data_IF_374652067598
#
_entry.id   IF_374652067598
#
_cell.length_a   1.000
_cell.length_b   1.000
_cell.length_c   1.000
_cell.angle_alpha   90.00
_cell.angle_beta   90.00
_cell.angle_gamma   90.00
#
_symmetry.space_group_name_H-M   'P 1'
#
loop_
_entity.id
_entity.type
_entity.pdbx_description
1 polymer ?
#
# COMPACT_ATOMS: atom_id res chain seq x y z
N UNK A 1 -11.68 -19.73 23.38
CA UNK A 1 -13.09 -19.57 22.29
C UNK A 1 -13.62 -17.37 23.48
N UNK A 2 -12.62 -16.76 23.21
CA UNK A 2 -13.16 -15.45 23.69
C UNK A 2 -14.41 -15.02 23.34
N UNK A 3 -15.61 -15.21 23.80
CA UNK A 3 -16.91 -14.58 24.00
C UNK A 3 -16.95 -13.05 23.83
N UNK A 4 -17.47 -12.57 22.32
CA UNK A 4 -17.28 -11.46 21.77
C UNK A 4 -19.24 -10.65 21.99
N UNK A 5 -18.70 -9.66 23.34
CA UNK A 5 -19.91 -9.08 23.85
C UNK A 5 -19.39 -8.10 22.86
N UNK A 6 -20.42 -7.12 21.91
CA UNK A 6 -20.48 -6.77 21.11
C UNK A 6 -21.00 -4.85 22.21
N UNK A 7 -20.07 -4.40 21.97
CA UNK A 7 -21.18 -3.30 23.22
C UNK A 7 -22.06 -2.67 22.34
N UNK A 8 -23.18 -1.43 22.63
CA UNK A 8 -24.01 -1.39 22.13
C UNK A 8 -23.43 -0.04 21.03
N UNK A 9 -22.17 0.47 21.61
CA UNK A 9 -21.36 1.45 20.80
C UNK A 9 -21.33 0.90 19.55
N UNK A 10 -20.41 -0.28 19.33
CA UNK A 10 -19.96 -1.22 18.22
C UNK A 10 -21.47 -1.21 16.92
N UNK A 11 -22.15 -0.92 17.49
CA UNK A 11 -23.34 -1.54 16.52
C UNK A 11 -24.25 -0.28 15.83
N UNK A 12 -23.68 1.01 16.42
CA UNK A 12 -23.93 1.44 15.36
C UNK A 12 -23.63 2.21 14.26
N UNK A 13 -24.16 2.14 13.10
CA UNK A 13 -23.12 3.35 11.69
C UNK A 13 -22.09 4.77 11.95
N UNK A 14 -20.73 4.41 12.20
CA UNK A 14 -19.42 5.55 12.53
C UNK A 14 -20.24 6.47 11.12
N UNK A 15 -20.09 8.18 12.14
CA UNK A 15 -20.84 8.78 11.06
C UNK A 15 -19.44 9.84 10.09
N UNK A 16 -18.98 9.09 9.01
CA UNK A 16 -18.13 9.27 7.91
C UNK A 16 -17.54 10.66 7.99
N UNK A 17 -16.41 11.33 8.15
CA UNK A 17 -16.29 12.88 7.96
C UNK A 17 -16.68 13.15 6.89
N UNK A 18 -16.74 14.30 6.98
CA UNK A 18 -17.17 15.31 5.57
C UNK A 18 -16.12 15.59 4.27
N UNK A 19 -14.92 15.25 4.51
CA UNK A 19 -13.43 14.69 3.73
C UNK A 19 -13.58 13.76 2.95
N UNK A 20 -14.33 12.38 3.59
CA UNK A 20 -14.17 11.05 3.55
C UNK A 20 -15.47 10.94 2.07
N UNK A 21 -15.19 11.29 0.93
CA UNK A 21 -16.49 11.22 -0.14
C UNK A 21 -15.55 11.23 -1.44
N UNK A 22 -16.43 10.10 -1.88
CA UNK A 22 -15.85 9.78 -3.41
C UNK A 22 -16.36 10.08 -4.58
N UNK A 23 -15.96 10.45 -5.77
CA UNK A 23 -16.43 11.30 -6.75
C UNK A 23 -17.15 10.26 -7.75
N UNK A 24 -17.84 10.54 -8.50
CA UNK A 24 -19.19 9.78 -8.64
C UNK A 24 -19.35 10.13 -10.59
N UNK A 25 -18.11 10.07 -10.61
CA UNK A 25 -17.65 10.51 -12.50
C UNK A 25 -17.36 9.23 -13.69
N UNK A 26 -18.76 8.78 -14.05
CA UNK A 26 -18.90 7.66 -15.34
C UNK A 26 -19.49 7.07 -15.31
N UNK A 27 -20.32 6.60 -16.18
CA UNK A 27 -21.40 5.41 -15.80
C UNK A 27 -21.22 4.16 -16.85
N UNK A 28 -20.69 4.77 -17.93
CA UNK A 28 -20.79 3.64 -19.07
C UNK A 28 -19.98 2.77 -19.10
N UNK A 29 -18.12 3.43 -19.09
CA UNK A 29 -17.32 2.55 -18.58
C UNK A 29 -17.42 1.64 -17.92
N UNK A 30 -17.91 2.23 -16.98
CA UNK A 30 -18.09 0.75 -15.38
C UNK A 30 -19.16 -0.64 -15.78
N UNK A 31 -19.65 -0.38 -16.13
CA UNK A 31 -20.54 -1.50 -17.27
C UNK A 31 -20.08 -2.03 -18.20
N UNK A 32 -18.94 -1.94 -19.04
CA UNK A 32 -18.04 -2.45 -19.58
C UNK A 32 -17.03 -3.28 -19.03
N UNK A 33 -16.91 -2.59 -18.05
CA UNK A 33 -15.67 -3.17 -17.24
C UNK A 33 -16.24 -4.89 -16.24
N UNK A 34 -17.74 -4.30 -15.60
CA UNK A 34 -18.20 -5.47 -14.58
C UNK A 34 -18.77 -6.76 -15.91
N UNK A 35 -19.42 -5.99 -16.98
CA UNK A 35 -19.84 -7.39 -18.07
C UNK A 35 -18.72 -7.72 -18.42
N UNK A 36 -17.52 -7.19 -18.76
CA UNK A 36 -16.41 -8.28 -19.07
C UNK A 36 -15.87 -9.56 -18.02
N UNK A 37 -15.88 -8.66 -16.59
CA UNK A 37 -15.26 -9.36 -15.42
C UNK A 37 -16.41 -10.47 -15.56
N UNK A 38 -17.63 -10.56 -15.82
CA UNK A 38 -18.49 -11.87 -15.40
C UNK A 38 -18.34 -12.54 -17.04
N UNK A 39 -18.27 -12.22 -18.01
CA UNK A 39 -18.26 -12.86 -19.10
C UNK A 39 -17.34 -13.86 -19.20
N UNK A 40 -16.11 -13.26 -18.69
CA UNK A 40 -14.95 -14.67 -17.88
C UNK A 40 -14.79 -15.00 -17.04
N UNK A 41 -16.02 -14.99 -16.03
CA UNK A 41 -16.09 -15.72 -14.63
C UNK A 41 -15.16 -15.43 -13.89
N UNK A 42 -14.52 -14.48 -13.83
CA UNK A 42 -13.44 -13.57 -13.46
C UNK A 42 -14.11 -13.02 -12.13
N UNK A 43 -13.23 -12.88 -10.69
CA UNK A 43 -13.58 -12.19 -9.77
C UNK A 43 -12.87 -10.85 -9.94
N UNK A 44 -13.25 -9.95 -9.26
CA UNK A 44 -12.35 -9.14 -8.62
C UNK A 44 -12.44 -8.45 -7.06
N UNK A 45 -11.15 -8.22 -6.74
CA UNK A 45 -11.34 -7.60 -5.02
C UNK A 45 -12.14 -6.62 -5.09
N UNK A 46 -11.99 -5.83 -6.14
CA UNK A 46 -13.14 -4.17 -6.00
C UNK A 46 -14.49 -4.61 -5.87
N UNK A 47 -15.13 -5.80 -6.26
CA UNK A 47 -16.20 -6.10 -6.19
C UNK A 47 -16.38 -6.42 -4.62
N UNK A 48 -15.33 -7.72 -4.54
CA UNK A 48 -15.81 -8.57 -3.09
C UNK A 48 -15.14 -7.75 -2.20
N UNK A 49 -14.20 -6.91 -2.16
CA UNK A 49 -13.89 -5.99 -1.09
C UNK A 49 -14.84 -4.66 -0.74
N UNK A 50 -16.03 -4.41 -1.96
CA UNK A 50 -17.07 -3.39 -1.51
C UNK A 50 -15.62 -2.26 -1.89
N UNK A 51 -14.73 -1.71 -2.42
CA UNK A 51 -13.87 -1.02 -2.58
C UNK A 51 -14.76 0.45 -3.07
N UNK A 52 -14.65 1.69 -2.10
CA UNK A 52 -15.06 2.47 -2.31
C UNK A 52 -14.80 3.57 -4.09
N UNK A 53 -13.44 3.08 -3.89
CA UNK A 53 -12.92 3.56 -5.67
C UNK A 53 -13.35 2.66 -6.91
N UNK A 54 -14.42 1.50 -7.21
CA UNK A 54 -14.75 0.47 -7.92
C UNK A 54 -14.73 1.99 -8.95
N UNK A 55 -15.78 2.95 -8.84
CA UNK A 55 -16.44 3.59 -9.53
C UNK A 55 -15.03 4.70 -10.49
N UNK A 56 -14.20 4.99 -9.78
CA UNK A 56 -12.92 5.77 -10.39
C UNK A 56 -12.10 4.52 -11.33
N UNK A 57 -11.59 3.25 -10.45
CA UNK A 57 -11.24 2.44 -11.23
C UNK A 57 -11.83 1.58 -12.27
N UNK A 58 -12.92 1.43 -12.34
CA UNK A 58 -13.57 1.02 -13.75
C UNK A 58 -13.49 1.44 -14.57
N UNK A 59 -14.27 2.94 -14.57
CA UNK A 59 -14.19 4.06 -15.52
C UNK A 59 -12.95 4.54 -16.09
N UNK A 60 -11.69 4.19 -15.48
CA UNK A 60 -10.85 4.59 -15.93
C UNK A 60 -9.79 2.94 -16.36
N UNK A 61 -10.79 2.13 -17.12
CA UNK A 61 -10.53 0.86 -17.49
C UNK A 61 -9.26 -0.17 -16.33
N UNK A 62 -9.54 0.39 -15.54
CA UNK A 62 -8.54 -0.40 -14.34
C UNK A 62 -9.13 -1.59 -13.36
N UNK A 63 -8.91 -2.79 -13.35
CA UNK A 63 -9.17 -3.31 -12.06
C UNK A 63 -8.07 -3.98 -11.44
N UNK A 64 -8.56 -5.11 -10.11
CA UNK A 64 -7.51 -5.63 -9.52
C UNK A 64 -8.17 -7.27 -9.82
N UNK A 65 -7.40 -7.63 -10.13
CA UNK A 65 -8.36 -9.19 -10.10
C UNK A 65 -7.87 -10.21 -9.12
N UNK A 66 -9.02 -10.74 -8.64
CA UNK A 66 -9.13 -11.84 -7.66
C UNK A 66 -8.74 -13.21 -8.28
N UNK A 67 -8.40 -14.04 -8.16
CA UNK A 67 -7.99 -15.17 -8.18
C UNK A 67 -8.40 -16.06 -7.02
N UNK A 68 -8.87 -17.49 -7.48
CA UNK A 68 -9.23 -18.52 -7.12
C UNK A 68 -10.88 -18.83 -6.07
N UNK A 69 -11.51 -17.66 -6.96
CA UNK A 69 -13.16 -17.50 -6.17
C UNK A 69 -13.21 -16.37 -5.82
N UNK A 70 -14.23 -16.28 -4.88
CA UNK A 70 -14.53 -15.21 -3.96
C UNK A 70 -14.94 -15.75 -2.57
N UNK A 71 -14.20 -17.17 -1.69
CA UNK A 71 -14.77 -17.57 -0.89
C UNK A 71 -13.38 -17.62 -0.38
N UNK A 72 -13.21 -17.07 0.79
CA UNK A 72 -11.37 -17.54 1.16
C UNK A 72 -11.34 -17.95 3.12
N UNK A 73 -10.55 -18.78 2.87
CA UNK A 73 -10.42 -19.71 3.95
C UNK A 73 -10.28 -19.12 5.56
N UNK A 74 -9.88 -17.86 5.42
CA UNK A 74 -9.50 -16.94 6.48
C UNK A 74 -10.90 -15.90 6.69
N UNK A 75 -10.79 -15.48 8.21
CA UNK A 75 -11.65 -14.98 9.11
C UNK A 75 -10.85 -13.73 9.41
N UNK A 76 -10.02 -12.76 8.36
CA UNK A 76 -9.47 -11.30 8.28
C UNK A 76 -10.78 -10.41 9.23
N UNK A 77 -10.79 -9.65 10.22
CA UNK A 77 -12.05 -9.14 10.79
C UNK A 77 -12.28 -7.58 10.28
N UNK A 78 -11.09 -7.68 9.33
CA UNK A 78 -12.09 -6.23 8.58
C UNK A 78 -12.61 -6.65 6.81
N UNK A 79 -12.00 -7.75 6.70
CA UNK A 79 -11.93 -7.98 5.23
C UNK A 79 -13.54 -8.59 4.88
N UNK A 80 -14.79 -8.11 3.54
CA UNK A 80 -15.95 -8.16 3.52
C UNK A 80 -15.50 -9.71 2.70
N UNK A 81 -14.94 -10.09 2.06
CA UNK A 81 -15.02 -11.17 1.13
C UNK A 81 -15.21 -12.71 1.98
N UNK A 82 -16.08 -13.07 1.42
CA UNK A 82 -16.89 -14.31 1.97
C UNK A 82 -16.07 -15.33 2.56
N UNK A 83 -16.65 -15.79 3.75
CA UNK A 83 -15.65 -17.09 4.52
C UNK A 83 -16.37 -18.26 4.48
N UNK A 84 -15.46 -19.64 4.16
CA UNK A 84 -15.69 -20.33 4.23
C UNK A 84 -14.90 -21.38 3.37
N UNK A 85 -15.64 -22.80 3.03
CA UNK A 85 -14.96 -23.89 1.98
C UNK A 85 -15.00 -22.98 0.40
N UNK A 86 -13.86 -22.79 -0.11
CA UNK A 86 -13.47 -22.84 -1.31
C UNK A 86 -14.17 -23.57 -2.35
N UNK A 87 -14.46 -23.10 -3.58
CA UNK A 87 -14.69 -24.21 -4.74
C UNK A 87 -13.53 -24.40 -5.53
N UNK A 88 -13.69 -25.56 -6.62
CA UNK A 88 -12.21 -26.34 -6.97
C UNK A 88 -11.65 -24.97 -7.88
N UNK A 89 -10.55 -25.06 -8.46
CA UNK A 89 -10.18 -23.87 -9.17
C UNK A 89 -10.20 -24.39 -10.56
N UNK A 90 -10.44 -23.37 -11.09
CA UNK A 90 -10.71 -23.04 -12.47
C UNK A 90 -9.57 -23.29 -13.40
N UNK A 91 -9.29 -24.03 -13.74
CA UNK A 91 -7.65 -24.28 -14.56
C UNK A 91 -7.83 -23.17 -15.51
N UNK A 92 -8.39 -22.94 -16.30
CA UNK A 92 -9.00 -21.44 -17.07
C UNK A 92 -8.63 -20.55 -16.80
N UNK A 93 -9.03 -19.97 -14.99
CA UNK A 93 -8.55 -18.34 -14.56
C UNK A 93 -7.42 -17.98 -14.95
N UNK A 94 -6.30 -18.29 -15.07
CA UNK A 94 -5.22 -17.50 -15.48
C UNK A 94 -4.86 -17.14 -17.01
N UNK A 95 -5.68 -17.98 -17.91
CA UNK A 95 -6.01 -16.82 -19.36
C UNK A 95 -6.66 -16.47 -19.11
N UNK A 96 -7.87 -16.53 -18.61
CA UNK A 96 -9.41 -15.45 -18.77
C UNK A 96 -8.80 -13.86 -18.04
N UNK A 97 -7.69 -13.97 -16.68
CA UNK A 97 -7.13 -12.79 -16.27
C UNK A 97 -6.27 -12.63 -17.47
N UNK A 98 -5.55 -13.06 -18.28
CA UNK A 98 -4.75 -12.32 -19.23
C UNK A 98 -5.74 -11.71 -20.57
N UNK A 99 -6.43 -12.47 -20.85
CA UNK A 99 -7.54 -11.62 -21.64
C UNK A 99 -8.18 -10.87 -21.50
N UNK A 100 -8.68 -10.55 -20.34
CA UNK A 100 -9.08 -9.39 -19.13
C UNK A 100 -7.80 -8.42 -19.78
N UNK A 101 -6.74 -8.83 -18.87
CA UNK A 101 -5.39 -7.84 -19.02
C UNK A 101 -5.62 -7.11 -20.44
N UNK A 102 -5.79 -7.60 -21.40
CA UNK A 102 -5.28 -7.60 -22.95
C UNK A 102 -6.74 -6.49 -23.15
N UNK A 103 -8.23 -6.78 -22.47
CA UNK A 103 -9.07 -6.54 -23.51
C UNK A 103 -9.26 -5.02 -22.79
N UNK A 104 -8.78 -4.77 -21.16
CA UNK A 104 -8.47 -3.56 -20.11
C UNK A 104 -7.43 -2.29 -20.94
N UNK A 105 -6.17 -3.15 -21.74
CA UNK A 105 -5.58 -2.43 -22.31
C UNK A 105 -4.48 -2.35 -21.10
N UNK A 106 -4.54 -3.07 -20.07
CA UNK A 106 -3.64 -2.08 -19.11
C UNK A 106 -2.29 -2.65 -18.72
N UNK A 107 -1.24 -1.41 -18.88
CA UNK A 107 0.13 -1.34 -18.47
C UNK A 107 0.88 -2.05 -17.24
N UNK A 108 -0.48 -2.01 -16.24
CA UNK A 108 0.18 -2.56 -15.00
C UNK A 108 -1.47 -3.22 -14.27
N UNK A 109 -0.78 -4.40 -14.47
CA UNK A 109 -1.89 -5.57 -13.77
C UNK A 109 -1.46 -6.11 -12.42
N UNK A 110 -2.63 -5.14 -11.70
CA UNK A 110 -2.54 -6.41 -10.22
C UNK A 110 -3.73 -7.41 -9.90
N UNK A 111 -2.61 -8.14 -9.48
CA UNK A 111 -3.77 -9.86 -8.84
C UNK A 111 -3.63 -10.29 -7.88
N UNK A 112 -4.18 -10.07 -7.10
CA UNK A 112 -4.53 -11.08 -5.51
C UNK A 112 -5.48 -12.06 -5.79
N UNK A 113 -5.84 -12.65 -4.60
CA UNK A 113 -6.28 -13.64 -4.29
C UNK A 113 -6.99 -13.80 -2.94
N UNK A 114 -8.15 -14.69 -2.67
CA UNK A 114 -8.39 -15.42 -1.66
C UNK A 114 -7.17 -16.33 -1.02
N UNK A 115 -7.63 -16.46 0.19
CA UNK A 115 -6.51 -17.61 0.98
C UNK A 115 -6.91 -18.68 0.59
N UNK A 116 -6.49 -19.74 -0.24
CA UNK A 116 -6.47 -20.89 -0.49
C UNK A 116 -5.56 -22.29 0.47
N UNK A 117 -5.95 -22.32 1.93
CA UNK A 117 -5.18 -22.77 3.29
C UNK A 117 -5.59 -24.48 2.93
N UNK A 118 -6.45 -24.47 2.08
CA UNK A 118 -6.86 -25.81 2.09
C UNK A 118 -5.55 -26.59 0.64
N UNK A 119 -5.72 -25.53 -0.24
CA UNK A 119 -4.25 -26.28 -0.83
C UNK A 119 -3.15 -26.33 -0.50
N UNK A 120 -2.20 -27.61 -0.92
CA UNK A 120 -0.92 -27.19 -0.36
C UNK A 120 0.19 -26.80 -0.48
N UNK A 121 -0.05 -26.04 -1.75
CA UNK A 121 0.96 -24.60 -2.01
C UNK A 121 0.29 -23.36 -1.91
N UNK A 122 -0.79 -22.98 -1.60
CA UNK A 122 -1.83 -21.90 -0.64
C UNK A 122 -2.10 -21.36 -2.34
N UNK A 123 -1.88 -21.90 -3.32
CA UNK A 123 -2.46 -21.49 -4.54
C UNK A 123 -1.24 -21.24 -5.32
N UNK A 124 0.00 -21.08 -4.74
CA UNK A 124 1.43 -20.31 -5.66
C UNK A 124 1.49 -20.78 -7.07
N UNK A 125 1.12 -21.94 -7.54
CA UNK A 125 1.33 -22.26 -8.97
C UNK A 125 0.03 -21.77 -9.60
N UNK A 126 -1.05 -21.32 -9.32
CA UNK A 126 -2.24 -20.69 -9.44
C UNK A 126 -1.94 -19.49 -10.03
N UNK A 127 -0.91 -18.30 -9.12
CA UNK A 127 -0.11 -17.24 -8.96
C UNK A 127 0.57 -17.00 -10.59
N UNK A 128 1.76 -18.26 -10.42
CA UNK A 128 2.74 -18.56 -11.12
C UNK A 128 2.48 -18.30 -12.24
N UNK A 129 0.77 -19.24 -13.04
CA UNK A 129 0.48 -19.99 -13.91
C UNK A 129 -0.21 -18.17 -14.55
N UNK A 130 -0.64 -17.94 -13.90
CA UNK A 130 -1.20 -16.31 -14.42
C UNK A 130 -0.73 -15.41 -14.52
N UNK A 131 0.47 -15.12 -13.71
CA UNK A 131 1.39 -14.06 -13.97
C UNK A 131 2.50 -14.63 -15.59
N UNK A 132 2.65 -15.67 -15.78
CA UNK A 132 2.86 -16.20 -17.51
C UNK A 132 1.98 -16.21 -18.31
N UNK A 133 1.09 -16.17 -18.22
CA UNK A 133 -0.07 -16.14 -19.43
C UNK A 133 -0.31 -14.78 -19.20
N UNK A 134 -0.40 -13.71 -18.53
CA UNK A 134 -0.47 -12.69 -18.37
C UNK A 134 0.96 -11.89 -19.33
N UNK A 135 2.53 -12.38 -19.08
CA UNK A 135 2.94 -11.91 -20.09
C UNK A 135 3.53 -12.46 -21.04
N UNK A 136 2.67 -13.58 -21.29
CA UNK A 136 2.59 -13.98 -22.76
C UNK A 136 1.54 -13.69 -23.73
N UNK A 137 0.92 -12.95 -22.97
CA UNK A 137 -0.35 -12.64 -24.12
C UNK A 137 0.03 -10.91 -23.87
N UNK A 138 0.45 -10.57 -23.19
CA UNK A 138 0.97 -8.88 -22.65
C UNK A 138 2.22 -8.56 -22.38
N UNK A 139 3.35 -8.46 -23.61
CA UNK A 139 4.59 -8.56 -23.09
C UNK A 139 4.90 -7.22 -22.33
N UNK A 140 4.07 -5.93 -22.96
CA UNK A 140 4.46 -4.78 -22.40
C UNK A 140 3.37 -4.27 -21.08
N UNK A 141 2.49 -5.25 -20.73
CA UNK A 141 2.33 -4.89 -19.29
C UNK A 141 2.97 -5.76 -17.89
N UNK A 142 3.29 -4.86 -16.94
CA UNK A 142 3.69 -5.15 -16.05
C UNK A 142 2.79 -5.54 -14.57
N UNK A 143 3.51 -6.85 -14.40
CA UNK A 143 2.03 -7.78 -13.29
C UNK A 143 2.87 -7.46 -11.44
N UNK A 144 1.79 -6.96 -11.08
CA UNK A 144 2.10 -7.14 -9.74
C UNK A 144 1.61 -8.05 -8.63
N UNK A 145 1.55 -8.80 -8.04
CA UNK A 145 1.16 -10.11 -7.28
C UNK A 145 0.62 -9.32 -5.72
N UNK A 146 -0.36 -9.39 -5.17
CA UNK A 146 -0.89 -9.73 -3.73
C UNK A 146 -1.23 -10.57 -3.55
N UNK A 147 0.28 -11.44 -2.78
CA UNK A 147 -0.54 -12.64 -2.22
C UNK A 147 -0.53 -12.94 -0.80
N UNK A 148 -0.75 -13.88 -0.53
CA UNK A 148 -1.18 -14.32 1.16
C UNK A 148 0.00 -14.88 1.48
N UNK A 149 0.48 -14.86 2.51
CA UNK A 149 1.40 -15.55 3.41
C UNK A 149 1.77 -17.09 3.25
N UNK A 150 0.84 -17.96 2.29
CA UNK A 150 0.95 -19.37 2.25
C UNK A 150 1.04 -19.77 3.26
N UNK A 151 0.91 -19.48 4.50
CA UNK A 151 1.46 -20.27 5.85
C UNK A 151 2.74 -20.16 6.49
N UNK A 152 3.56 -19.56 5.43
CA UNK A 152 4.89 -19.50 5.63
C UNK A 152 5.64 -20.69 5.03
N UNK A 153 4.76 -21.26 4.06
CA UNK A 153 5.79 -22.37 3.03
C UNK A 153 6.21 -21.06 2.02
N UNK A 154 7.78 -21.22 2.18
CA UNK A 154 8.55 -20.87 1.17
C UNK A 154 8.65 -21.27 0.24
N UNK A 155 8.38 -22.29 -0.12
CA UNK A 155 8.88 -23.18 -1.55
C UNK A 155 7.04 -22.24 -2.29
N UNK A 156 6.44 -22.36 -1.83
CA UNK A 156 5.11 -21.49 -2.50
C UNK A 156 5.65 -20.13 -2.69
N UNK A 157 6.40 -19.19 -2.17
CA UNK A 157 6.85 -17.73 -2.01
C UNK A 157 7.85 -18.37 -3.88
N UNK A 158 8.63 -19.21 -3.57
CA UNK A 158 9.88 -19.77 -4.48
C UNK A 158 9.03 -19.50 -6.03
N UNK A 159 7.98 -20.58 -5.73
CA UNK A 159 7.20 -20.66 -7.24
C UNK A 159 6.39 -19.43 -7.79
N UNK A 160 6.10 -18.75 -7.02
CA UNK A 160 5.54 -17.35 -7.34
C UNK A 160 6.87 -16.44 -7.76
N UNK A 161 7.92 -16.19 -6.98
CA UNK A 161 9.32 -15.45 -7.18
C UNK A 161 9.89 -15.87 -8.71
N UNK A 162 9.98 -16.75 -9.12
CA UNK A 162 10.18 -17.81 -10.50
C UNK A 162 9.44 -17.49 -11.31
N UNK A 163 8.02 -16.90 -11.06
CA UNK A 163 7.28 -16.73 -12.48
C UNK A 163 7.49 -15.08 -12.71
N UNK A 164 8.56 -14.10 -11.54
CA UNK A 164 8.82 -13.12 -12.19
C UNK A 164 8.01 -12.28 -12.12
N UNK A 165 7.01 -12.04 -10.77
CA UNK A 165 6.42 -10.61 -11.02
C UNK A 165 6.87 -9.15 -10.86
N UNK A 166 6.83 -8.02 -11.32
CA UNK A 166 7.13 -6.83 -11.37
C UNK A 166 7.40 -6.64 -9.79
N UNK A 167 6.62 -6.47 -9.47
CA UNK A 167 6.31 -6.07 -7.99
C UNK A 167 5.44 -7.29 -6.94
N UNK A 168 6.24 -7.48 -6.03
CA UNK A 168 5.59 -8.63 -4.93
C UNK A 168 4.97 -7.50 -3.67
N UNK A 169 3.54 -7.63 -3.47
CA UNK A 169 3.06 -6.81 -2.69
C UNK A 169 2.18 -8.12 -1.65
N UNK A 170 3.03 -7.74 -0.40
CA UNK A 170 1.90 -8.58 0.43
C UNK A 170 1.81 -7.77 2.04
N UNK A 171 0.75 -7.45 1.83
CA UNK A 171 0.15 -6.03 3.17
C UNK A 171 0.30 -7.02 4.17
N UNK A 172 1.17 -5.97 5.33
CA UNK A 172 0.93 -6.35 7.06
C UNK A 172 -1.12 -5.94 7.46
N UNK A 173 -1.27 -4.92 6.50
CA UNK A 173 -2.87 -4.69 7.15
C UNK A 173 -2.85 -3.42 8.23
N UNK A 174 -2.17 -3.93 9.43
CA UNK A 174 -1.99 -3.16 10.90
C UNK A 174 -0.72 -3.84 11.40
N UNK A 175 -0.50 -2.52 12.31
CA UNK A 175 0.70 -3.05 13.57
C UNK A 175 0.51 -4.29 14.42
N UNK A 176 1.81 -4.74 14.62
CA UNK A 176 2.16 -5.97 15.28
C UNK A 176 0.84 -5.96 16.72
N UNK A 177 1.05 -5.03 17.63
CA UNK A 177 0.14 -4.98 18.74
C UNK A 177 -1.35 -5.37 18.45
N UNK A 178 -1.74 -5.03 17.30
CA UNK A 178 -3.42 -5.28 16.73
C UNK A 178 -3.34 -6.60 16.09
N UNK A 179 -2.56 -7.26 15.89
CA UNK A 179 -2.54 -8.47 13.96
C UNK A 179 -3.18 -9.70 14.48
N UNK A 180 -3.62 -9.98 15.96
CA UNK A 180 -3.93 -11.27 16.47
C UNK A 180 -5.63 -11.17 16.16
N UNK A 181 -5.65 -9.77 16.67
CA UNK A 181 -7.51 -9.36 16.14
C UNK A 181 -7.60 -8.74 15.16
N UNK A 182 -6.57 -8.27 14.68
CA UNK A 182 -7.65 -8.18 13.20
C UNK A 182 -7.51 -8.87 11.91
N UNK A 183 -5.95 -9.87 12.00
CA UNK A 183 -5.67 -11.18 11.19
C UNK A 183 -5.74 -12.05 11.94
N UNK A 184 -6.64 -13.21 12.83
CA UNK A 184 -6.51 -13.86 13.54
C UNK A 184 -5.71 -15.15 12.96
N UNK A 185 -5.68 -15.49 11.49
CA UNK A 185 -5.06 -16.19 11.24
C UNK A 185 -4.12 -15.81 10.60
N UNK A 186 -3.24 -14.98 10.68
CA UNK A 186 -1.82 -14.57 10.04
C UNK A 186 -0.71 -13.98 11.37
N UNK A 187 0.59 -14.29 10.90
CA UNK A 187 1.80 -14.05 12.34
C UNK A 187 2.70 -12.94 11.41
N UNK A 188 2.29 -11.66 12.00
CA UNK A 188 3.49 -10.28 12.07
C UNK A 188 4.47 -10.69 11.44
N UNK A 189 5.65 -11.75 12.14
CA UNK A 189 6.94 -11.68 12.16
C UNK A 189 6.71 -12.90 10.57
N UNK A 190 5.96 -13.66 10.30
CA UNK A 190 6.15 -14.50 9.17
C UNK A 190 5.69 -13.04 8.02
N UNK A 191 5.14 -12.38 7.83
CA UNK A 191 5.06 -10.92 7.08
C UNK A 191 5.83 -10.24 6.75
N UNK A 192 6.60 -9.93 8.07
CA UNK A 192 8.20 -9.51 7.41
C UNK A 192 8.85 -10.12 6.85
N UNK A 193 9.25 -11.75 7.45
CA UNK A 193 10.22 -12.60 6.69
C UNK A 193 9.53 -13.12 5.46
N UNK A 194 8.20 -12.96 5.12
CA UNK A 194 8.14 -12.98 3.45
C UNK A 194 8.52 -11.85 2.31
N UNK A 195 8.34 -10.68 2.79
CA UNK A 195 9.07 -9.36 2.70
C UNK A 195 10.39 -9.23 2.16
N UNK A 196 11.21 -9.92 3.64
CA UNK A 196 12.22 -9.55 3.39
C UNK A 196 12.86 -11.08 2.46
N UNK A 197 12.27 -11.97 2.11
CA UNK A 197 12.43 -13.26 1.66
C UNK A 197 12.50 -12.90 -0.41
N UNK A 198 11.53 -11.91 -0.37
CA UNK A 198 11.01 -11.62 -1.79
C UNK A 198 11.73 -10.67 -2.29
N UNK A 199 12.10 -9.67 -1.04
CA UNK A 199 13.41 -8.78 -1.41
C UNK A 199 14.95 -9.18 -2.22
N UNK A 200 15.59 -10.44 -1.42
CA UNK A 200 16.13 -11.09 -1.55
C UNK A 200 16.47 -11.71 -3.39
N UNK A 201 15.64 -11.67 -3.99
CA UNK A 201 15.44 -12.31 -5.34
C UNK A 201 15.98 -11.54 -5.70
N UNK A 202 15.98 -9.61 -5.44
CA UNK A 202 16.48 -8.80 -6.01
C UNK A 202 18.10 -8.85 -6.51
N UNK A 203 18.24 -8.72 -7.97
CA UNK A 203 18.82 -8.76 -8.81
C UNK A 203 19.27 -7.20 -9.43
N UNK A 204 20.05 -7.89 -10.67
CA UNK A 204 20.73 -6.76 -11.95
C UNK A 204 19.78 -6.93 -12.89
N UNK A 205 19.73 -8.24 -12.68
CA UNK A 205 18.57 -9.16 -14.19
C UNK A 205 17.11 -9.12 -13.92
N UNK A 206 16.83 -9.01 -12.37
CA UNK A 206 15.58 -9.19 -11.88
C UNK A 206 15.35 -8.21 -10.93
N UNK A 207 14.99 -6.86 -10.89
CA UNK A 207 14.67 -5.98 -10.27
C UNK A 207 13.38 -5.64 -9.86
N UNK A 208 13.11 -6.57 -9.10
CA UNK A 208 11.50 -6.71 -8.60
C UNK A 208 11.29 -6.03 -7.50
N UNK A 209 10.16 -5.26 -7.34
CA UNK A 209 10.01 -4.13 -5.67
C UNK A 209 9.12 -5.21 -5.12
N UNK A 210 9.62 -4.79 -3.98
CA UNK A 210 8.64 -5.31 -2.97
C UNK A 210 7.69 -4.20 -2.62
N UNK A 211 6.48 -4.63 -1.45
CA UNK A 211 5.24 -3.65 -1.40
C UNK A 211 4.55 -4.10 -0.42
N UNK A 212 4.07 -2.72 0.69
CA UNK A 212 3.50 -3.55 1.61
C UNK A 212 2.10 -2.30 2.01
N UNK A 213 1.13 -2.38 2.86
CA UNK A 213 0.07 -2.01 3.24
C UNK A 213 -0.58 -1.63 4.49
N UNK A 214 -0.63 -0.86 4.93
CA UNK A 214 -1.17 -0.85 6.59
C UNK A 214 -2.91 -0.20 6.10
N UNK A 215 -3.73 -0.74 6.97
CA UNK A 215 -4.87 0.50 7.30
C UNK A 215 -5.21 1.05 8.74
N UNK A 216 -5.23 2.38 8.25
CA UNK A 216 -5.21 3.53 9.50
C UNK A 216 -6.82 3.03 10.39
N UNK A 217 -6.96 3.48 11.70
CA UNK A 217 -8.35 3.33 12.20
C UNK A 217 -8.57 2.28 12.99
N UNK A 218 -8.34 1.09 12.82
CA UNK A 218 -8.00 0.18 13.57
C UNK A 218 -7.95 0.02 14.83
N UNK A 219 -7.40 1.09 16.05
CA UNK A 219 -6.82 1.37 17.29
C UNK A 219 -5.73 1.17 17.16
N UNK A 220 -4.53 1.51 16.08
CA UNK A 220 -3.37 1.71 16.58
C UNK A 220 -2.98 3.07 17.11
N UNK A 221 -2.15 3.03 17.53
CA UNK A 221 -1.56 4.74 18.01
C UNK A 221 0.05 4.66 16.84
N UNK A 222 -0.24 6.07 16.97
CA UNK A 222 1.18 6.82 15.97
C UNK A 222 2.51 6.06 15.92
N UNK A 223 2.71 6.04 17.20
CA UNK A 223 4.20 5.13 17.65
C UNK A 223 4.14 3.73 17.08
N UNK A 224 3.39 3.12 17.26
CA UNK A 224 3.06 1.83 16.73
C UNK A 224 3.22 1.60 14.67
N UNK A 225 2.74 2.66 14.77
CA UNK A 225 2.69 2.87 12.69
C UNK A 225 3.99 3.18 12.66
N UNK A 226 4.80 4.15 13.44
CA UNK A 226 6.25 4.87 13.31
C UNK A 226 6.82 3.33 13.25
N UNK A 227 6.59 2.60 14.49
CA UNK A 227 7.60 1.01 14.32
C UNK A 227 7.08 0.19 13.04
N UNK A 228 5.83 -0.10 12.84
CA UNK A 228 5.31 -1.01 11.79
C UNK A 228 6.39 -0.32 10.30
N UNK A 229 6.31 1.15 9.91
CA UNK A 229 6.56 1.18 8.98
C UNK A 229 8.58 1.45 8.88
N UNK A 230 9.12 1.68 10.58
CA UNK A 230 10.20 0.83 10.48
C UNK A 230 10.72 -1.05 10.40
N UNK A 231 9.75 -1.37 10.54
CA UNK A 231 10.19 -3.50 10.73
C UNK A 231 9.96 -2.58 8.95
N UNK A 232 8.91 -2.32 7.88
CA UNK A 232 8.75 -3.10 6.95
C UNK A 232 10.07 -2.30 6.21
N UNK A 233 10.80 -1.16 6.31
CA UNK A 233 11.81 -0.71 5.93
C UNK A 233 12.98 -1.72 6.32
N UNK A 234 13.54 -1.91 7.16
CA UNK A 234 14.48 -3.39 7.85
C UNK A 234 14.23 -4.34 7.33
N UNK A 235 12.96 -4.87 6.55
CA UNK A 235 12.75 -6.29 5.64
C UNK A 235 12.97 -5.88 4.16
N UNK A 236 13.52 -4.51 3.74
CA UNK A 236 13.19 -4.26 2.44
C UNK A 236 11.98 -3.95 1.37
N UNK A 237 11.71 -3.67 2.25
CA UNK A 237 10.48 -2.80 1.41
C UNK A 237 10.21 -1.58 0.92
N UNK A 238 9.85 -1.93 -0.23
CA UNK A 238 10.10 -0.76 -1.42
C UNK A 238 9.02 0.13 -1.54
N UNK A 239 7.13 -0.29 -1.43
CA UNK A 239 6.35 0.87 -1.76
C UNK A 239 5.58 0.76 -0.17
N UNK A 240 5.25 1.54 0.00
CA UNK A 240 4.38 1.54 1.36
C UNK A 240 2.38 2.39 0.76
N UNK A 241 1.68 1.67 1.41
CA UNK A 241 0.59 2.45 0.89
C UNK A 241 -0.72 2.84 2.42
N UNK A 242 -0.61 3.84 3.02
CA UNK A 242 -1.53 3.79 3.83
C UNK A 242 -2.58 4.57 3.63
N UNK A 243 -3.88 3.94 4.06
CA UNK A 243 -5.08 3.76 3.70
C UNK A 243 -6.19 3.74 4.48
N UNK A 244 -7.07 4.50 4.69
CA UNK A 244 -8.16 4.48 6.14
C UNK A 244 -8.91 3.55 6.23
N UNK A 245 -8.87 2.47 6.89
CA UNK A 245 -10.23 1.11 7.12
C UNK A 245 -11.16 1.86 7.33
N UNK A 246 -12.16 1.34 6.42
CA UNK A 246 -13.35 1.51 6.18
C UNK A 246 -14.35 0.43 6.40
N UNK A 247 -15.14 0.07 7.26
CA UNK A 247 -15.55 -0.77 8.04
C UNK A 247 -16.93 -1.27 6.85
N UNK A 248 -16.72 -2.48 6.19
CA UNK A 248 -17.94 -3.04 5.23
C UNK A 248 -18.89 -3.28 5.84
N UNK A 249 -19.23 -3.97 6.55
CA UNK A 249 -20.43 -3.73 7.29
C UNK A 249 -20.45 -4.06 8.99
N UNK A 250 -21.74 -4.14 9.94
CA UNK A 250 -21.84 -4.23 11.47
C UNK A 250 -21.08 -5.27 12.17
N UNK A 251 -20.72 -6.66 10.81
CA UNK A 251 -19.88 -7.66 11.55
C UNK A 251 -18.47 -7.86 11.40
N UNK A 252 -18.14 -6.81 10.70
CA UNK A 252 -16.43 -6.21 10.59
C UNK A 252 -16.04 -5.59 12.32
N UNK A 253 -14.41 -5.34 12.57
CA UNK A 253 -14.21 -4.53 13.56
C UNK A 253 -15.06 -2.50 13.58
N UNK A 254 -15.08 -2.01 14.56
CA UNK A 254 -15.57 -0.75 14.30
C UNK A 254 -14.41 0.10 13.99
N UNK A 255 -14.39 0.83 13.12
CA UNK A 255 -13.61 2.19 13.03
C UNK A 255 -13.14 2.73 14.70
N UNK A 256 -12.43 2.83 14.65
CA UNK A 256 -11.59 3.71 16.25
C UNK A 256 -11.35 5.11 16.27
N UNK A 257 -10.27 5.07 14.85
CA UNK A 257 -10.76 6.96 14.49
C UNK A 257 -10.83 6.82 13.04
N UNK A 258 -10.66 8.38 12.03
CA UNK A 258 -10.85 8.48 11.37
C UNK A 258 -9.43 9.86 11.17
N UNK A 259 -8.72 9.03 10.66
CA UNK A 259 -7.51 10.15 10.10
C UNK A 259 -7.98 10.85 9.31
N UNK A 260 -7.09 12.49 9.84
CA UNK A 260 -7.57 13.72 8.77
C UNK A 260 -6.66 13.51 7.17
N UNK A 261 -6.85 13.43 6.29
CA UNK A 261 -5.56 13.81 5.14
C UNK A 261 -4.54 14.87 5.72
N UNK A 262 -4.48 15.38 6.27
CA UNK A 262 -2.82 16.12 6.93
C UNK A 262 -2.16 14.57 7.49
N UNK A 263 -2.97 14.11 9.02
CA UNK A 263 -2.23 12.91 9.17
C UNK A 263 -1.31 12.00 8.16
N UNK A 264 -2.41 11.79 7.02
CA UNK A 264 -1.58 10.48 6.07
C UNK A 264 -0.52 11.62 5.02
N UNK A 265 -0.63 12.82 5.20
CA UNK A 265 0.33 13.60 4.63
C UNK A 265 1.47 13.74 5.17
N UNK A 266 1.90 13.77 6.81
CA UNK A 266 2.60 13.59 7.88
C UNK A 266 3.41 12.07 7.40
N UNK A 267 2.39 11.31 7.56
CA UNK A 267 3.09 9.96 7.85
C UNK A 267 3.65 9.11 6.41
N UNK A 268 3.36 10.01 4.61
CA UNK A 268 3.94 10.20 3.92
C UNK A 268 5.13 10.79 3.86
N UNK A 269 5.59 11.48 4.37
CA UNK A 269 6.70 12.58 4.49
C UNK A 269 7.56 11.77 5.04
N UNK A 270 7.65 11.22 6.98
CA UNK A 270 7.87 10.15 7.04
C UNK A 270 8.22 9.01 7.03
N UNK A 271 7.70 8.39 5.87
CA UNK A 271 8.24 7.06 5.13
C UNK A 271 8.84 7.54 4.17
N UNK A 272 8.78 8.65 3.36
CA UNK A 272 9.51 8.98 2.46
C UNK A 272 11.30 9.12 3.06
N UNK A 273 11.24 10.00 4.10
CA UNK A 273 12.36 10.27 5.14
C UNK A 273 13.11 8.75 5.39
N UNK A 274 12.19 7.69 5.90
CA UNK A 274 12.32 6.32 6.18
C UNK A 274 13.18 5.36 4.84
N UNK A 275 13.30 6.06 3.56
CA UNK A 275 13.39 5.27 2.52
C UNK A 275 12.89 4.71 1.85
N UNK A 276 11.56 4.60 2.18
CA UNK A 276 10.81 4.30 0.97
C UNK A 276 10.93 4.94 -0.38
N UNK A 277 10.82 4.31 -1.12
CA UNK A 277 10.77 4.66 -2.68
C UNK A 277 9.72 5.09 -3.14
N UNK A 278 8.22 4.99 -2.67
CA UNK A 278 7.26 5.10 -2.65
C UNK A 278 6.38 5.32 -1.53
N UNK A 279 5.70 6.17 -1.16
CA UNK A 279 4.64 6.25 -0.11
C UNK A 279 3.23 6.99 -0.66
N UNK A 280 2.50 5.79 -1.12
CA UNK A 280 0.66 6.50 -1.44
C UNK A 280 0.18 6.55 0.04
N UNK A 281 -0.51 8.18 0.35
CA UNK A 281 -0.73 8.28 1.56
C UNK A 281 -2.16 8.84 1.73
N UNK A 282 -3.21 8.35 1.96
CA UNK A 282 -4.87 8.95 2.23
C UNK A 282 -5.58 8.64 2.45
N UNK A 283 -6.79 8.66 2.74
CA UNK A 283 -8.48 8.14 3.30
C UNK A 283 -8.39 7.07 2.01
N UNK A 284 -8.75 7.44 1.06
CA UNK A 284 -9.63 6.34 -0.04
C UNK A 284 -7.94 5.38 -0.19
N UNK A 285 -7.41 5.92 -0.29
CA UNK A 285 -5.80 4.65 -0.45
C UNK A 285 -6.15 3.50 -0.23
N UNK A 286 -5.40 2.70 -1.15
CA UNK A 286 -5.57 1.02 -1.34
C UNK A 286 -4.61 0.95 -1.70
N UNK A 287 -4.11 -0.48 -1.19
CA UNK A 287 -2.88 -1.48 -2.04
C UNK A 287 -2.98 -1.17 -3.27
N UNK A 288 -4.03 -1.51 -4.23
CA UNK A 288 -3.91 -1.47 -5.56
C UNK A 288 -4.30 0.28 -6.47
N UNK A 289 -4.74 1.07 -5.43
CA UNK A 289 -4.86 2.20 -6.09
C UNK A 289 -3.93 3.35 -6.82
N UNK A 290 -4.05 3.61 -7.81
CA UNK A 290 -2.85 4.06 -8.52
C UNK A 290 -1.61 3.40 -8.69
N UNK A 291 -1.95 1.78 -8.87
CA UNK A 291 -0.61 1.39 -8.36
C UNK A 291 0.64 1.53 -9.75
N UNK A 292 -0.16 1.35 -10.91
CA UNK A 292 0.95 1.89 -12.14
C UNK A 292 1.59 3.40 -12.01
N UNK A 293 1.06 4.18 -11.15
CA UNK A 293 1.62 5.88 -11.23
C UNK A 293 3.08 5.25 -9.72
N UNK A 294 2.66 4.65 -8.88
CA UNK A 294 3.14 4.21 -8.15
C UNK A 294 4.88 3.59 -8.43
N UNK A 295 4.81 2.92 -9.16
CA UNK A 295 5.86 1.89 -9.77
C UNK A 295 6.72 2.96 -11.05
N UNK A 296 5.89 3.64 -11.72
CA UNK A 296 6.02 4.77 -12.52
C UNK A 296 7.23 6.27 -11.82
N UNK A 297 7.08 6.06 -10.49
CA UNK A 297 8.01 6.71 -9.47
C UNK A 297 9.04 6.17 -8.88
N UNK A 298 8.85 5.07 -9.30
CA UNK A 298 9.99 4.44 -8.61
C UNK A 298 11.11 3.77 -9.08
N UNK A 299 10.78 3.39 -10.58
CA UNK A 299 11.45 3.80 -11.46
C UNK A 299 12.39 5.35 -12.59
N UNK A 300 11.59 6.47 -11.42
CA UNK A 300 12.52 7.34 -12.52
C UNK A 300 13.62 7.93 -11.36
N UNK A 301 14.95 8.31 -12.44
CA UNK A 301 16.13 8.69 -11.34
C UNK A 301 16.02 10.09 -10.40
N UNK A 302 16.15 9.45 -9.25
CA UNK A 302 16.31 9.91 -8.11
C UNK A 302 16.96 11.65 -8.43
N UNK A 303 16.27 12.74 -8.12
CA UNK A 303 17.12 13.88 -7.95
C UNK A 303 18.49 13.49 -7.08
N UNK A 304 19.73 14.29 -7.38
CA UNK A 304 20.25 14.34 -7.22
C UNK A 304 20.14 14.85 -5.22
N UNK A 305 20.38 14.01 -4.04
CA UNK A 305 20.43 14.56 -2.91
C UNK A 305 20.91 16.22 -2.84
N UNK A 306 20.31 16.69 -1.76
CA UNK A 306 21.14 18.49 -1.39
C UNK A 306 21.63 18.51 -1.00
N UNK A 307 22.96 18.93 -1.00
CA UNK A 307 24.22 19.41 -0.43
C UNK A 307 24.32 19.12 0.37
N UNK A 308 24.59 18.02 2.02
CA UNK A 308 25.31 17.77 3.11
C UNK A 308 25.24 19.66 3.81
N UNK A 309 24.11 19.70 4.78
CA UNK A 309 24.81 21.19 5.50
C UNK A 309 26.38 20.62 6.07
N UNK A 310 27.49 21.73 5.79
CA UNK A 310 28.44 21.22 6.21
C UNK A 310 28.26 21.83 7.85
N UNK A 311 29.39 20.77 8.54
CA UNK A 311 29.21 21.00 9.92
C UNK A 311 29.94 22.38 10.39
N UNK A 312 29.00 23.18 11.06
CA UNK A 312 29.50 24.44 11.65
C UNK A 312 30.45 23.88 12.79
N UNK A 313 31.38 23.97 12.58
CA UNK A 313 32.77 23.69 13.37
C UNK A 313 32.71 25.14 14.27
N UNK A 314 32.77 25.05 15.72
CA UNK A 314 32.58 25.98 16.56
C UNK A 314 33.92 26.25 16.90
N UNK A 315 34.13 27.54 16.15
CA UNK A 315 35.30 28.54 16.07
C UNK A 315 35.61 28.81 17.56
N UNK A 316 36.56 28.06 18.59
CA UNK A 316 37.45 28.25 19.42
C UNK A 316 37.22 29.70 19.13
N UNK A 317 36.90 30.49 20.63
CA UNK A 317 37.59 32.13 20.57
C UNK A 317 38.89 31.79 21.45
N UNK A 318 39.47 33.12 20.58
CA UNK A 318 40.83 33.66 21.09
C UNK A 318 40.86 34.93 20.29
N UNK A 319 41.23 35.79 21.18
CA UNK A 319 41.21 37.49 20.75
C UNK A 319 42.63 37.81 20.30
N UNK A 320 42.60 38.48 19.50
CA UNK A 320 43.56 39.89 19.36
C UNK A 320 42.54 41.04 18.60
N UNK A 321 42.16 42.13 18.91
CA UNK A 321 42.03 43.04 18.34
C UNK A 321 43.32 43.84 17.45
N UNK A 322 42.67 44.46 16.21
CA UNK A 322 43.61 45.78 15.75
C UNK A 322 43.11 46.84 15.34
N UNK A 323 43.47 48.07 16.23
CA UNK A 323 43.70 49.53 15.35
C UNK A 323 42.50 50.20 14.46
N UNK A 324 41.99 51.01 14.63
CA UNK A 324 41.13 52.51 14.14
C UNK A 324 42.15 53.11 13.46
N UNK A 325 42.00 53.51 12.28
CA UNK A 325 43.01 54.59 11.78
C UNK A 325 41.71 55.83 12.09
N UNK A 326 41.94 56.69 12.44
CA UNK A 326 41.65 58.16 12.45
C UNK A 326 41.12 59.06 10.87
N UNK A 327 40.96 60.44 11.45
CA UNK A 327 40.44 61.55 10.48
C UNK A 327 39.14 61.71 9.85
N UNK A 328 37.79 62.63 9.65
CA UNK A 328 38.39 64.09 9.77
C UNK A 328 36.96 64.56 10.10
N UNK A 329 36.92 65.44 10.90
CA UNK A 329 36.03 67.23 10.65
C UNK A 329 36.37 67.63 9.43
N UNK A 330 35.08 68.78 9.07
CA UNK A 330 34.63 69.37 9.53
C UNK A 330 32.91 69.73 9.25
N UNK A 331 32.21 71.17 10.28
CA UNK A 331 31.64 71.52 9.90
C UNK A 331 30.64 72.15 10.54
N UNK A 332 30.32 73.34 11.39
CA UNK A 332 29.65 73.97 12.01
C UNK A 332 27.99 74.35 12.10
N UNK A 333 27.22 74.44 12.91
CA UNK A 333 26.21 75.33 13.31
C UNK A 333 24.90 75.20 12.34
N UNK A 334 23.66 75.94 13.04
CA UNK A 334 23.34 75.91 14.06
C UNK A 334 22.30 75.55 14.76
N UNK A 335 21.80 75.85 16.30
CA UNK A 335 20.99 75.35 17.27
C UNK A 335 19.26 76.08 16.06
N UNK A 336 18.18 75.84 16.67
CA UNK A 336 16.91 75.89 17.13
C UNK A 336 16.50 76.10 18.26
N UNK A 337 15.77 76.79 19.26
CA UNK A 337 15.17 76.48 20.62
C UNK A 337 13.82 76.08 20.56
N UNK A 338 12.71 75.93 21.16
CA UNK A 338 11.68 76.65 21.47
C UNK A 338 10.61 74.84 20.85
N UNK A 339 9.85 74.49 21.83
CA UNK A 339 8.83 75.00 22.80
C UNK A 339 8.36 73.72 24.09
#
# INVERSE_FOLDING_TARGET
MADRTFTRRDLRPERKPAWLKIRLDARDRFQEVAHMVDDLSLNTVCQEARCPNIWECFSNRTATFMLMGDICTRHCGFCAVTKGAPRLLDPAEPRHVAEAVRKLGLRHAVITSVNRDDLPDGGAHHFAATIREVRRYNPGCRVEVLIPDFCGNWEALDVVMEARPDVLNHNTETVKALYRRVRPDAIYARSMELLRRAAAWRSADYPVLTKSGVMLGLGETRDELLETMRDLRENDCDILTLGQYLRPSLRHLPVEKFYHPDEFAELRQIGLAMGFRHVEAGPLVRSSYHAHEQVAEVDAPVPAAPPTLVPLTRRRSTASAPDLPGNTLPGALPRERTT
#
